data_IF_309822002998
#
_entry.id   IF_309822002998
#
_cell.length_a   1.000
_cell.length_b   1.000
_cell.length_c   1.000
_cell.angle_alpha   90.00
_cell.angle_beta   90.00
_cell.angle_gamma   90.00
#
_symmetry.space_group_name_H-M   'P 1'
#
loop_
_entity.id
_entity.type
_entity.pdbx_description
1 polymer ?
#
# COMPACT_ATOMS: atom_id res chain seq x y z
N UNK A 1 -19.42 -23.41 -18.12
CA UNK A 1 -18.81 -22.11 -18.36
C UNK A 1 -19.06 -20.94 -17.60
N UNK A 2 -20.31 -20.70 -18.38
CA UNK A 2 -20.92 -19.48 -17.35
C UNK A 2 -20.94 -19.16 -15.75
N UNK A 3 -21.93 -20.52 -14.89
CA UNK A 3 -21.42 -20.06 -13.70
C UNK A 3 -20.19 -20.41 -12.75
N UNK A 4 -18.91 -20.47 -13.67
CA UNK A 4 -17.84 -20.03 -13.38
C UNK A 4 -17.33 -18.55 -13.52
N UNK A 5 -17.72 -18.04 -14.51
CA UNK A 5 -17.45 -17.01 -15.11
C UNK A 5 -18.33 -15.45 -14.22
N UNK A 6 -19.69 -16.14 -13.83
CA UNK A 6 -20.14 -15.26 -12.69
C UNK A 6 -19.98 -15.01 -11.49
N UNK A 7 -19.81 -16.80 -10.90
CA UNK A 7 -18.77 -16.47 -9.73
C UNK A 7 -17.69 -15.78 -9.78
N UNK A 8 -16.44 -15.53 -10.86
CA UNK A 8 -15.86 -14.75 -10.88
C UNK A 8 -15.51 -13.40 -10.71
N UNK A 9 -17.25 -12.98 -11.22
CA UNK A 9 -17.59 -11.95 -11.45
C UNK A 9 -18.09 -11.38 -9.94
N UNK A 10 -19.21 -12.04 -9.49
CA UNK A 10 -19.67 -11.73 -7.98
C UNK A 10 -18.25 -11.87 -6.90
N UNK A 11 -17.19 -12.44 -7.04
CA UNK A 11 -15.79 -12.55 -6.01
C UNK A 11 -15.01 -11.57 -6.14
N UNK A 12 -14.91 -10.63 -7.24
CA UNK A 12 -14.11 -9.57 -8.11
C UNK A 12 -15.06 -8.45 -7.26
N UNK A 13 -16.68 -8.36 -7.27
CA UNK A 13 -17.06 -7.36 -6.90
C UNK A 13 -17.36 -7.57 -5.10
N UNK A 14 -16.81 -8.20 -4.80
CA UNK A 14 -16.75 -8.49 -3.48
C UNK A 14 -15.28 -8.09 -2.64
N UNK A 15 -14.90 -8.52 -3.20
CA UNK A 15 -12.92 -8.00 -3.35
C UNK A 15 -13.13 -6.59 -3.10
N UNK A 16 -13.37 -5.40 -4.31
CA UNK A 16 -13.11 -4.42 -4.67
C UNK A 16 -14.56 -3.41 -3.29
N UNK A 17 -15.68 -4.29 -3.40
CA UNK A 17 -16.38 -3.35 -2.01
C UNK A 17 -15.60 -3.96 -0.62
N UNK A 18 -15.00 -4.49 -0.52
CA UNK A 18 -13.95 -4.45 0.57
C UNK A 18 -12.48 -3.86 0.74
N UNK A 19 -12.26 -3.78 -0.65
CA UNK A 19 -11.11 -2.42 -0.82
C UNK A 19 -11.83 -1.10 -0.13
N UNK A 20 -12.48 -0.59 -0.82
CA UNK A 20 -13.36 0.54 -0.27
C UNK A 20 -13.50 0.79 0.91
N UNK A 21 -13.63 0.14 1.63
CA UNK A 21 -13.88 0.07 3.05
C UNK A 21 -12.53 -0.12 4.22
N UNK A 22 -11.07 -0.12 3.69
CA UNK A 22 -10.12 -0.38 3.94
C UNK A 22 -9.75 1.27 3.31
N UNK A 23 -10.59 1.58 2.52
CA UNK A 23 -9.33 3.26 2.28
C UNK A 23 -8.91 3.91 2.92
N UNK A 24 -9.96 4.57 4.17
CA UNK A 24 -9.56 5.28 5.49
C UNK A 24 -8.51 4.85 6.53
N UNK A 25 -8.34 3.13 6.69
CA UNK A 25 -7.66 2.38 7.65
C UNK A 25 -6.56 1.96 7.33
N UNK A 26 -6.54 1.03 5.94
CA UNK A 26 -5.09 0.85 5.68
C UNK A 26 -5.13 0.67 4.36
N UNK A 27 -4.40 1.99 3.64
CA UNK A 27 -4.54 1.96 1.99
C UNK A 27 -3.51 1.51 1.42
N UNK A 28 -2.85 0.91 1.79
CA UNK A 28 -2.23 -0.07 1.36
C UNK A 28 -2.68 -1.39 0.77
N UNK A 29 -3.74 -2.02 2.18
CA UNK A 29 -4.02 -3.45 2.04
C UNK A 29 -5.28 -3.09 0.98
N UNK A 30 -5.89 -1.58 0.87
CA UNK A 30 -7.14 -1.52 -0.01
C UNK A 30 -6.74 -1.52 -1.64
N UNK A 31 -5.43 -0.67 -1.71
CA UNK A 31 -4.99 -1.10 -2.95
C UNK A 31 -4.42 -2.40 -3.26
N UNK A 32 -3.71 -3.46 -2.46
CA UNK A 32 -3.69 -4.73 -3.40
C UNK A 32 -4.76 -5.33 -3.24
N UNK A 33 -5.75 -5.33 -2.12
CA UNK A 33 -7.48 -5.94 -3.01
C UNK A 33 -8.09 -5.38 -4.37
N UNK A 34 -7.80 -3.98 -4.75
CA UNK A 34 -8.35 -3.54 -5.69
C UNK A 34 -7.79 -4.42 -7.30
N UNK A 35 -6.41 -4.51 -6.84
CA UNK A 35 -5.70 -5.55 -7.71
C UNK A 35 -6.17 -6.75 -8.15
N UNK A 36 -6.26 -7.22 -6.58
CA UNK A 36 -6.68 -8.74 -6.43
C UNK A 36 -8.05 -9.20 -7.14
N UNK A 37 -8.84 -7.87 -7.06
CA UNK A 37 -10.52 -7.82 -7.66
C UNK A 37 -10.03 -8.10 -9.25
N UNK A 38 -9.25 -6.62 -9.76
CA UNK A 38 -8.85 -6.89 -11.23
C UNK A 38 -8.62 -7.75 -11.68
N UNK A 39 -7.73 -8.57 -11.45
CA UNK A 39 -7.36 -9.79 -11.91
C UNK A 39 -8.25 -10.87 -11.99
N UNK A 40 -9.04 -11.14 -10.80
CA UNK A 40 -10.19 -11.84 -10.85
C UNK A 40 -11.00 -11.88 -11.06
N UNK A 41 -11.67 -10.57 -12.19
CA UNK A 41 -12.56 -10.56 -13.24
C UNK A 41 -12.54 -8.43 -13.28
N UNK A 42 -12.02 -8.08 -14.89
CA UNK A 42 -12.59 -6.84 -14.68
C UNK A 42 -13.55 -5.90 -14.53
N UNK A 43 -14.24 -6.04 -13.63
CA UNK A 43 -15.62 -5.46 -13.08
C UNK A 43 -15.31 -3.87 -12.98
N UNK A 44 -16.55 -2.80 -13.26
CA UNK A 44 -16.94 -1.71 -13.12
C UNK A 44 -16.10 -1.46 -11.39
N UNK A 45 -16.30 -2.10 -10.50
CA UNK A 45 -15.79 -2.00 -9.52
C UNK A 45 -14.41 -2.26 -9.03
N UNK A 46 -13.90 -3.00 -9.54
CA UNK A 46 -12.40 -3.41 -9.44
C UNK A 46 -11.84 -2.07 -10.47
N UNK A 47 -12.11 -1.92 -11.26
CA UNK A 47 -11.27 -0.67 -11.60
C UNK A 47 -11.32 0.77 -11.44
N UNK A 48 -12.20 0.89 -10.91
CA UNK A 48 -12.84 2.22 -9.95
C UNK A 48 -11.84 2.00 -8.71
N UNK A 49 -11.94 0.90 -8.34
CA UNK A 49 -10.52 0.61 -6.96
C UNK A 49 -9.32 0.89 -7.37
N UNK A 50 -9.02 0.35 -8.24
CA UNK A 50 -7.41 1.04 -9.41
C UNK A 50 -7.11 2.22 -9.94
N UNK A 51 -8.58 2.62 -10.21
CA UNK A 51 -7.99 4.17 -10.00
C UNK A 51 -8.03 5.02 -9.27
N UNK A 52 -8.42 4.59 -7.73
CA UNK A 52 -8.55 5.47 -6.85
C UNK A 52 -7.14 5.08 -6.13
N UNK A 53 -6.47 4.16 -6.36
CA UNK A 53 -5.69 3.55 -5.53
C UNK A 53 -4.50 4.12 -6.17
N UNK A 54 -4.43 4.21 -7.86
CA UNK A 54 -3.74 4.97 -8.40
C UNK A 54 -3.18 6.59 -8.52
N UNK A 55 -4.18 6.69 -8.18
CA UNK A 55 -4.61 8.31 -7.78
C UNK A 55 -3.83 9.03 -6.42
N UNK A 56 -3.77 8.11 -5.59
CA UNK A 56 -2.89 8.93 -4.98
C UNK A 56 -1.47 8.17 -4.28
N UNK A 57 -0.29 9.14 -3.87
CA UNK A 57 0.95 8.61 -3.64
C UNK A 57 1.27 7.32 -3.17
N UNK A 58 2.13 6.68 -4.02
CA UNK A 58 2.45 5.20 -3.06
C UNK A 58 2.66 5.13 -1.62
N UNK A 59 2.19 5.16 -0.81
CA UNK A 59 3.02 5.32 0.76
C UNK A 59 3.74 4.16 0.34
N UNK A 60 4.72 3.76 1.49
CA UNK A 60 5.88 3.31 1.74
C UNK A 60 5.61 2.96 3.36
N UNK A 61 5.27 2.29 3.84
CA UNK A 61 5.42 1.90 5.38
C UNK A 61 7.10 1.40 5.36
N UNK A 62 7.68 1.90 6.50
CA UNK A 62 9.25 1.57 6.62
C UNK A 62 8.86 0.98 8.56
N UNK A 63 8.85 -0.52 8.68
CA UNK A 63 8.83 -1.33 9.75
C UNK A 63 9.71 -1.26 10.37
N UNK A 64 11.25 -1.27 9.53
CA UNK A 64 12.30 -1.37 10.55
C UNK A 64 12.79 -0.36 12.28
N UNK A 65 11.99 0.56 12.49
CA UNK A 65 12.19 1.45 13.58
C UNK A 65 11.22 0.76 14.52
N UNK A 66 12.21 0.16 15.65
CA UNK A 66 10.97 -0.68 16.75
C UNK A 66 10.37 0.56 17.88
N UNK A 67 11.31 1.76 17.75
CA UNK A 67 10.92 2.58 18.38
C UNK A 67 9.64 3.61 18.76
N UNK A 68 9.82 4.57 19.23
CA UNK A 68 8.65 6.08 19.01
C UNK A 68 10.16 6.34 18.18
N UNK A 69 9.33 6.81 16.90
CA UNK A 69 10.32 8.08 16.33
C UNK A 69 10.22 9.15 17.23
N UNK A 70 11.08 10.27 16.89
CA UNK A 70 10.64 11.28 17.61
C UNK A 70 11.27 12.83 16.53
N UNK A 71 12.07 12.53 15.42
CA UNK A 71 12.50 13.12 14.43
C UNK A 71 12.99 12.05 13.12
N UNK A 72 12.86 12.92 12.19
CA UNK A 72 13.07 12.26 10.67
C UNK A 72 13.81 13.76 10.04
N UNK A 73 14.73 13.37 9.08
CA UNK A 73 15.44 13.96 8.06
C UNK A 73 15.16 13.36 6.57
N UNK A 74 15.39 14.04 5.90
CA UNK A 74 15.19 13.15 4.41
C UNK A 74 16.64 14.86 3.77
N UNK A 75 17.52 13.68 3.07
CA UNK A 75 19.17 14.01 2.21
C UNK A 75 18.34 15.10 1.13
N UNK A 76 18.82 16.47 1.00
CA UNK A 76 18.39 17.16 -0.11
C UNK A 76 18.26 16.51 -1.41
N UNK A 77 18.73 15.49 -1.83
CA UNK A 77 18.54 14.42 -2.87
C UNK A 77 17.09 13.88 -2.98
N UNK A 78 16.80 13.61 -1.51
CA UNK A 78 15.86 12.81 -1.55
C UNK A 78 16.51 11.48 -1.47
N UNK A 79 17.70 10.97 -1.29
CA UNK A 79 17.44 9.28 -1.35
C UNK A 79 18.09 8.50 -0.05
N UNK A 80 18.22 9.39 0.82
CA UNK A 80 18.09 9.06 2.06
C UNK A 80 17.26 9.46 3.00
N UNK A 81 16.36 8.81 4.08
CA UNK A 81 15.68 9.21 5.32
C UNK A 81 16.82 8.80 6.30
N UNK A 82 16.45 9.84 7.42
CA UNK A 82 17.10 9.52 8.88
C UNK A 82 15.74 9.29 9.57
N UNK A 83 15.68 8.18 10.76
CA UNK A 83 14.67 8.79 11.47
C UNK A 83 15.38 8.07 12.87
N UNK A 84 15.15 9.17 14.05
CA UNK A 84 16.06 8.49 15.37
C UNK A 84 14.53 8.63 16.50
N UNK A 85 14.79 7.93 17.57
CA UNK A 85 13.85 7.65 19.00
C UNK A 85 14.40 7.53 19.85
N UNK A 86 14.18 7.64 21.03
CA UNK A 86 14.09 7.31 22.59
C UNK A 86 15.28 6.57 23.04
N UNK A 87 15.27 5.17 22.20
CA UNK A 87 16.44 4.17 22.17
C UNK A 87 17.79 4.31 21.82
N UNK A 88 17.88 5.65 21.16
CA UNK A 88 19.72 6.26 21.17
C UNK A 88 19.92 5.62 19.74
N UNK A 89 19.18 4.98 19.14
CA UNK A 89 19.38 4.90 18.17
C UNK A 89 18.99 5.60 16.85
N UNK A 90 19.99 5.70 15.47
CA UNK A 90 19.05 6.45 14.34
C UNK A 90 19.22 5.11 13.08
N UNK A 91 18.56 5.08 12.21
CA UNK A 91 17.97 4.22 11.25
C UNK A 91 18.25 5.02 10.51
N UNK A 92 19.02 4.57 9.11
CA UNK A 92 19.76 4.87 8.15
C UNK A 92 18.06 4.04 6.61
N UNK A 93 17.76 4.56 5.76
CA UNK A 93 16.85 3.92 4.24
C UNK A 93 17.60 4.62 3.24
N UNK A 94 17.91 3.98 2.19
CA UNK A 94 17.90 3.87 1.22
C UNK A 94 16.59 4.53 0.40
N UNK A 95 16.15 5.03 0.11
CA UNK A 95 14.96 5.59 -0.81
C UNK A 95 14.61 4.61 -1.95
N UNK A 96 16.16 4.58 -2.69
CA UNK A 96 16.07 4.14 -3.82
C UNK A 96 15.66 2.66 -3.75
N UNK A 97 16.10 1.86 -2.69
CA UNK A 97 15.48 0.50 -1.89
C UNK A 97 14.85 0.58 -0.90
N UNK A 98 13.48 1.14 -0.68
CA UNK A 98 12.92 0.72 0.66
C UNK A 98 12.85 -0.33 1.21
N UNK A 99 13.40 -1.37 0.72
CA UNK A 99 13.27 -2.68 2.00
C UNK A 99 14.39 -3.25 2.53
N UNK A 100 15.32 -2.69 2.47
CA UNK A 100 17.10 -2.42 2.82
C UNK A 100 17.45 -1.38 3.59
N UNK A 101 16.97 -1.72 4.90
CA UNK A 101 18.17 -0.39 5.78
C UNK A 101 19.54 -0.74 5.84
N UNK A 102 19.99 0.32 5.64
CA UNK A 102 21.91 0.67 6.05
C UNK A 102 22.05 0.81 7.55
#
# INVERSE_FOLDING_TARGET
RDAQRQQAVALSRLVAARAERLRGSDLALSAQLGLVAYRTAPTAEAREALMDASALPAVTRILAFRGVVQAVALSPDGHTLAAGGLDHQVALWDLRDPQRPR
#
